data_IF_926620361792
#
_entry.id   IF_926620361792
#
_cell.length_a   1.000
_cell.length_b   1.000
_cell.length_c   1.000
_cell.angle_alpha   90.00
_cell.angle_beta   90.00
_cell.angle_gamma   90.00
#
_symmetry.space_group_name_H-M   'P 1'
#
loop_
_entity.id
_entity.type
_entity.pdbx_description
1 polymer ?
#
# COMPACT_ATOMS: atom_id res chain seq x y z
N UNK A 1 -27.04 5.82 88.85
CA UNK A 1 -26.00 4.52 87.93
C UNK A 1 -26.11 4.55 86.17
N UNK A 2 -26.58 5.38 85.88
CA UNK A 2 -26.62 5.30 84.64
C UNK A 2 -25.90 6.51 83.24
N UNK A 3 -25.18 7.39 84.70
CA UNK A 3 -24.17 8.30 83.03
C UNK A 3 -23.00 7.75 82.63
N UNK A 4 -22.72 6.77 83.00
CA UNK A 4 -21.42 5.89 82.54
C UNK A 4 -21.60 5.39 81.03
N UNK A 5 -22.27 4.65 80.95
CA UNK A 5 -23.27 3.81 79.56
C UNK A 5 -23.03 5.16 78.62
N UNK A 6 -23.76 5.99 78.65
CA UNK A 6 -24.29 7.45 77.72
C UNK A 6 -22.86 7.90 76.94
N UNK A 7 -21.47 7.88 78.07
CA UNK A 7 -20.58 8.24 77.14
C UNK A 7 -20.04 7.11 76.70
N UNK A 8 -19.67 6.16 77.23
CA UNK A 8 -19.39 4.61 76.07
C UNK A 8 -20.12 3.98 75.00
N UNK A 9 -21.67 4.55 75.03
CA UNK A 9 -22.13 4.58 73.72
C UNK A 9 -21.67 5.35 72.33
N UNK A 10 -21.82 6.69 73.13
CA UNK A 10 -21.52 7.66 72.23
C UNK A 10 -19.89 7.61 71.88
N UNK A 11 -19.14 7.10 72.61
CA UNK A 11 -17.79 6.89 71.88
C UNK A 11 -17.53 6.01 70.78
N UNK A 12 -18.39 4.90 71.03
CA UNK A 12 -18.44 3.80 70.26
C UNK A 12 -19.29 4.32 69.00
N UNK A 13 -20.33 4.90 69.25
CA UNK A 13 -20.57 5.92 68.31
C UNK A 13 -19.85 6.38 66.91
N UNK A 14 -19.19 7.00 67.70
CA UNK A 14 -17.89 8.00 66.81
C UNK A 14 -16.76 7.19 66.43
N UNK A 15 -17.01 5.84 66.95
CA UNK A 15 -15.55 4.90 66.58
C UNK A 15 -16.07 4.62 65.30
N UNK A 16 -17.07 3.77 65.06
CA UNK A 16 -18.11 3.37 63.58
C UNK A 16 -18.08 4.49 62.98
N UNK A 17 -18.36 5.87 63.60
CA UNK A 17 -18.72 6.58 62.16
C UNK A 17 -17.08 7.09 61.96
N UNK A 18 -16.41 7.11 62.51
CA UNK A 18 -14.65 7.42 61.75
C UNK A 18 -14.59 6.35 60.93
N UNK A 19 -14.71 4.79 60.96
CA UNK A 19 -14.34 3.58 60.37
C UNK A 19 -15.06 4.17 58.89
N UNK A 20 -16.72 4.14 58.90
CA UNK A 20 -17.24 4.53 58.35
C UNK A 20 -16.99 5.30 56.96
N UNK A 21 -16.57 6.54 57.58
CA UNK A 21 -16.25 8.10 56.83
C UNK A 21 -14.92 7.17 55.85
N UNK A 22 -14.05 6.38 56.44
CA UNK A 22 -12.87 5.79 55.81
C UNK A 22 -13.09 4.93 54.76
N UNK A 23 -14.31 3.91 54.88
CA UNK A 23 -14.87 3.57 53.90
C UNK A 23 -15.25 3.67 52.92
N UNK A 24 -15.73 4.90 52.85
CA UNK A 24 -16.72 5.95 51.86
C UNK A 24 -16.18 6.71 51.12
N UNK A 25 -15.03 6.85 51.92
CA UNK A 25 -13.31 8.31 50.78
C UNK A 25 -13.20 6.99 50.45
N UNK A 26 -12.67 5.83 50.48
CA UNK A 26 -12.34 5.13 49.68
C UNK A 26 -12.74 4.13 48.98
N UNK A 27 -14.03 3.79 48.74
CA UNK A 27 -15.16 4.19 47.93
C UNK A 27 -15.42 4.74 47.07
N UNK A 28 -15.30 5.80 47.25
CA UNK A 28 -15.42 7.27 46.42
C UNK A 28 -14.19 7.39 45.46
N UNK A 29 -12.75 7.25 46.35
CA UNK A 29 -11.73 7.51 45.61
C UNK A 29 -11.40 6.05 44.71
N UNK A 30 -11.94 4.98 44.34
CA UNK A 30 -11.67 3.84 43.77
C UNK A 30 -12.72 4.06 42.10
N UNK A 31 -13.82 4.82 42.97
CA UNK A 31 -14.69 4.78 41.75
C UNK A 31 -14.13 5.93 40.85
N UNK A 32 -13.67 7.30 41.32
CA UNK A 32 -13.23 8.40 40.93
C UNK A 32 -11.49 7.38 39.79
N UNK A 33 -11.03 6.83 40.04
CA UNK A 33 -9.82 6.08 39.85
C UNK A 33 -10.37 5.01 38.89
N UNK A 34 -11.56 4.16 38.82
CA UNK A 34 -12.20 3.69 37.62
C UNK A 34 -12.88 4.15 36.38
N UNK A 35 -12.92 5.71 37.05
CA UNK A 35 -13.72 6.45 35.74
C UNK A 35 -12.50 6.99 34.78
N UNK A 36 -11.23 7.22 35.66
CA UNK A 36 -10.11 7.85 35.13
C UNK A 36 -9.70 6.44 34.31
N UNK A 37 -9.45 5.73 34.03
CA UNK A 37 -9.11 3.96 33.92
C UNK A 37 -10.30 4.18 32.32
N UNK A 38 -11.24 4.29 32.86
CA UNK A 38 -12.30 3.68 31.46
C UNK A 38 -12.01 4.66 30.62
N UNK A 39 -11.68 5.96 31.04
CA UNK A 39 -11.60 7.50 30.02
C UNK A 39 -10.03 6.97 29.44
N UNK A 40 -9.27 6.34 30.02
CA UNK A 40 -7.81 6.22 29.21
C UNK A 40 -7.74 4.61 28.21
N UNK A 41 -9.10 4.42 28.54
CA UNK A 41 -8.99 2.73 27.74
C UNK A 41 -9.85 2.98 26.09
N UNK A 42 -10.85 4.05 26.61
CA UNK A 42 -11.57 4.67 25.53
C UNK A 42 -10.59 5.31 24.68
N UNK A 43 -9.94 6.24 25.10
CA UNK A 43 -8.81 6.78 24.10
C UNK A 43 -7.69 6.08 23.58
N UNK A 44 -7.34 5.22 24.27
CA UNK A 44 -6.55 4.13 23.57
C UNK A 44 -6.94 3.14 22.77
N UNK A 45 -8.13 2.63 22.63
CA UNK A 45 -8.92 1.95 21.38
C UNK A 45 -9.44 2.98 19.82
N UNK A 46 -9.64 4.47 20.35
CA UNK A 46 -9.74 5.57 19.50
C UNK A 46 -8.52 5.67 18.61
N UNK A 47 -7.49 5.96 19.53
CA UNK A 47 -5.93 5.96 18.87
C UNK A 47 -5.42 4.63 18.13
N UNK A 48 -5.75 3.39 18.50
CA UNK A 48 -5.63 2.58 17.45
C UNK A 48 -6.49 2.29 16.55
N UNK A 49 -7.72 2.31 16.13
CA UNK A 49 -8.51 2.86 15.30
C UNK A 49 -7.90 3.51 14.04
N UNK A 50 -7.43 4.58 14.43
CA UNK A 50 -6.92 6.29 13.74
C UNK A 50 -5.58 5.41 13.10
N UNK A 51 -4.87 4.65 14.10
CA UNK A 51 -3.25 4.02 13.56
C UNK A 51 -4.10 2.49 12.22
N UNK A 52 -4.72 1.84 12.82
CA UNK A 52 -5.25 1.55 11.95
C UNK A 52 -5.81 1.50 10.39
N UNK A 53 -6.41 2.42 10.42
CA UNK A 53 -7.09 3.51 9.33
C UNK A 53 -5.58 4.12 8.44
N UNK A 54 -4.88 4.84 9.32
CA UNK A 54 -3.69 5.58 9.09
C UNK A 54 -2.81 4.29 7.79
N UNK A 55 -2.69 2.83 8.55
CA UNK A 55 -2.22 2.05 7.75
C UNK A 55 -2.38 1.32 6.99
N UNK A 56 -3.73 1.07 6.74
CA UNK A 56 -4.66 0.75 5.56
C UNK A 56 -4.46 1.53 4.36
N UNK A 57 -4.53 2.98 4.79
CA UNK A 57 -4.13 3.94 3.92
C UNK A 57 -2.66 4.06 3.12
N UNK A 58 -1.39 3.71 4.18
CA UNK A 58 0.06 3.99 3.64
C UNK A 58 -0.24 2.46 2.94
N UNK A 59 -0.78 1.14 3.48
CA UNK A 59 -0.41 -0.07 2.42
C UNK A 59 -0.86 -0.22 0.94
N UNK A 60 -2.10 0.89 1.44
CA UNK A 60 -3.12 1.08 -0.25
C UNK A 60 -2.07 1.65 -0.92
N UNK A 61 -1.75 3.02 -0.84
CA UNK A 61 -0.86 3.63 -1.67
C UNK A 61 0.69 3.48 -1.97
N UNK A 62 1.04 2.83 -0.73
CA UNK A 62 2.31 2.33 -1.12
C UNK A 62 2.84 1.02 -2.22
N UNK A 63 1.02 0.74 -2.29
CA UNK A 63 1.37 -0.87 -2.78
C UNK A 63 0.93 -0.44 -4.38
N UNK A 64 0.08 0.42 -4.59
CA UNK A 64 0.23 0.70 -5.70
C UNK A 64 1.28 1.50 -6.57
N UNK A 65 2.05 2.13 -6.36
CA UNK A 65 3.35 3.00 -6.22
C UNK A 65 4.09 1.98 -6.62
N UNK A 66 4.20 0.91 -5.72
CA UNK A 66 5.40 -0.01 -5.91
C UNK A 66 4.71 -1.08 -7.29
N UNK A 67 3.60 -1.51 -7.63
CA UNK A 67 3.05 -2.18 -8.63
C UNK A 67 3.57 -1.15 -9.98
N UNK A 68 3.19 0.36 -10.31
CA UNK A 68 3.26 1.01 -11.01
C UNK A 68 5.12 1.15 -11.42
N UNK A 69 5.79 1.07 -10.33
CA UNK A 69 7.11 1.36 -10.53
C UNK A 69 7.61 -0.15 -11.05
N UNK A 70 7.10 -1.06 -10.35
CA UNK A 70 7.69 -2.33 -11.24
C UNK A 70 7.13 -2.92 -12.60
N UNK A 71 6.02 -2.22 -12.57
CA UNK A 71 5.27 -2.47 -14.33
C UNK A 71 6.27 -1.46 -15.10
N UNK A 72 6.87 -0.17 -14.50
CA UNK A 72 7.80 0.70 -15.44
C UNK A 72 9.03 -0.05 -15.69
N UNK A 73 9.80 -0.84 -14.75
CA UNK A 73 10.94 -1.02 -14.60
C UNK A 73 10.74 -2.48 -15.60
N UNK A 74 9.85 -3.43 -15.59
CA UNK A 74 9.79 -4.58 -16.14
C UNK A 74 9.00 -4.90 -17.52
N UNK A 75 7.62 -4.56 -17.29
CA UNK A 75 7.25 -4.36 -18.74
C UNK A 75 6.69 -3.15 -19.46
N UNK A 76 6.96 -1.81 -18.97
CA UNK A 76 6.34 -0.89 -19.77
C UNK A 76 5.05 -0.41 -19.96
N UNK A 77 4.06 -1.27 -20.04
CA UNK A 77 2.72 -0.96 -19.94
C UNK A 77 2.18 0.14 -19.53
N UNK A 78 2.22 0.99 -20.21
CA UNK A 78 1.32 2.51 -19.88
C UNK A 78 -0.37 2.02 -19.51
N UNK A 79 -1.00 2.53 -18.96
CA UNK A 79 -2.87 2.16 -18.83
C UNK A 79 -3.41 2.31 -20.14
N UNK A 80 -4.02 1.65 -21.01
CA UNK A 80 -4.80 2.17 -22.33
C UNK A 80 -5.73 3.40 -21.48
N UNK A 81 -5.28 3.83 -22.98
CA UNK A 81 -5.80 5.39 -23.16
C UNK A 81 -7.34 5.21 -23.20
N UNK A 82 -8.05 6.62 -23.02
CA UNK A 82 -9.27 6.42 -23.19
C UNK A 82 -10.22 6.67 -24.60
N UNK A 83 -8.90 7.01 -25.35
CA UNK A 83 -9.27 7.17 -26.75
C UNK A 83 -8.95 5.36 -27.71
N UNK A 84 -8.76 4.63 -26.93
CA UNK A 84 -9.32 2.94 -27.10
C UNK A 84 -9.91 2.00 -26.62
N UNK A 85 -10.83 2.59 -25.86
CA UNK A 85 -11.86 2.36 -25.55
C UNK A 85 -13.08 2.96 -26.59
N UNK A 86 -13.95 1.35 -26.94
CA UNK A 86 -14.83 1.90 -27.77
C UNK A 86 -16.46 1.92 -27.24
N UNK A 87 -16.90 3.21 -27.33
CA UNK A 87 -18.03 3.66 -26.21
C UNK A 87 -19.38 3.44 -26.89
N UNK A 88 -19.62 2.41 -28.25
CA UNK A 88 -20.92 2.33 -28.89
C UNK A 88 -20.38 0.82 -29.54
N UNK A 89 -21.67 0.36 -29.15
CA UNK A 89 -21.89 -0.84 -30.84
C UNK A 89 -21.62 -0.67 -32.05
N UNK A 90 -21.98 0.91 -32.25
CA UNK A 90 -22.00 1.79 -33.87
C UNK A 90 -20.66 1.62 -34.24
N UNK A 91 -19.59 2.25 -33.24
CA UNK A 91 -17.88 1.95 -33.01
C UNK A 91 -17.34 0.86 -33.41
N UNK A 92 -18.14 -0.41 -32.49
CA UNK A 92 -17.63 -1.67 -33.01
C UNK A 92 -17.99 -2.10 -33.88
N UNK A 93 -19.12 -2.02 -34.64
CA UNK A 93 -19.61 -2.57 -35.98
C UNK A 93 -18.80 -2.23 -37.28
N UNK A 94 -18.46 -0.54 -36.87
CA UNK A 94 -17.30 -0.01 -38.10
C UNK A 94 -16.04 -1.11 -38.03
N UNK A 95 -15.54 -1.86 -37.40
CA UNK A 95 -14.54 -2.64 -37.57
C UNK A 95 -14.84 -3.91 -37.96
N UNK A 96 -16.09 -4.28 -38.53
CA UNK A 96 -16.78 -5.55 -39.15
C UNK A 96 -16.75 -5.07 -40.60
N UNK A 97 -16.56 -4.05 -40.83
CA UNK A 97 -16.90 -3.62 -42.38
C UNK A 97 -15.30 -4.28 -43.06
N UNK A 98 -15.67 -4.57 -44.24
CA UNK A 98 -14.63 -5.21 -45.47
C UNK A 98 -13.31 -4.11 -45.32
N UNK A 99 -11.91 -4.70 -45.49
CA UNK A 99 -10.86 -3.61 -45.22
C UNK A 99 -11.04 -2.73 -46.22
N UNK A 100 -10.90 -1.53 -46.06
CA UNK A 100 -10.52 -0.14 -47.47
C UNK A 100 -9.36 -0.43 -48.19
N UNK A 101 -9.45 -0.69 -49.37
CA UNK A 101 -8.40 -0.58 -50.26
C UNK A 101 -7.05 0.22 -49.78
N UNK A 102 -5.79 -0.41 -49.65
CA UNK A 102 -4.80 -0.02 -49.53
C UNK A 102 -4.47 0.00 -47.63
N UNK A 103 -5.37 -0.54 -46.63
CA UNK A 103 -4.95 -0.45 -45.35
C UNK A 103 -3.62 -1.85 -45.54
N UNK A 104 -2.76 -1.42 -44.10
CA UNK A 104 -2.09 -1.82 -43.71
C UNK A 104 -2.18 -3.22 -43.35
N UNK A 105 -1.68 -4.31 -43.67
CA UNK A 105 -1.49 -5.79 -43.04
C UNK A 105 -1.83 -5.94 -42.08
N UNK A 106 -2.86 -7.28 -41.09
CA UNK A 106 -3.84 -6.93 -39.85
C UNK A 106 -2.13 -7.57 -39.02
N UNK A 107 -2.02 -7.05 -37.86
CA UNK A 107 -1.02 -7.69 -37.37
C UNK A 107 -1.58 -8.72 -36.55
N UNK A 108 -1.20 -9.91 -37.04
CA UNK A 108 -1.45 -11.35 -36.63
C UNK A 108 -0.73 -11.35 -35.20
N UNK A 109 -0.94 -11.70 -33.85
CA UNK A 109 -0.41 -12.04 -32.68
C UNK A 109 -0.80 -13.52 -32.38
N UNK A 110 -0.49 -14.24 -33.29
CA UNK A 110 -0.42 -15.97 -33.13
C UNK A 110 0.72 -16.62 -34.10
N UNK A 111 2.06 -16.70 -33.85
CA UNK A 111 3.06 -16.88 -34.27
C UNK A 111 4.11 -17.35 -33.28
N UNK A 112 4.93 -17.99 -33.58
CA UNK A 112 6.24 -18.26 -32.76
C UNK A 112 7.50 -17.72 -33.57
N UNK A 113 7.37 -16.69 -32.93
CA UNK A 113 8.39 -15.66 -33.56
C UNK A 113 9.77 -15.60 -33.30
N UNK A 114 10.99 -15.77 -33.88
CA UNK A 114 11.91 -15.71 -33.50
C UNK A 114 12.64 -14.08 -32.43
N UNK A 115 13.28 -14.25 -31.67
CA UNK A 115 13.50 -12.99 -31.04
C UNK A 115 13.86 -11.64 -31.74
N UNK A 116 14.23 -11.63 -32.65
CA UNK A 116 14.55 -10.67 -34.14
C UNK A 116 13.33 -9.90 -34.33
N UNK A 117 12.16 -10.87 -34.02
CA UNK A 117 10.52 -10.38 -34.94
C UNK A 117 9.77 -9.25 -33.74
N UNK A 118 10.47 -9.85 -32.52
CA UNK A 118 9.48 -9.16 -31.93
C UNK A 118 9.96 -7.35 -32.04
N UNK A 119 8.65 -6.38 -31.99
CA UNK A 119 8.52 -4.92 -32.31
C UNK A 119 9.32 -4.44 -30.80
N UNK A 120 11.00 -4.09 -31.10
CA UNK A 120 12.16 -3.86 -30.10
C UNK A 120 10.70 -3.19 -28.62
N UNK A 121 10.93 -3.65 -28.02
CA UNK A 121 10.50 -3.17 -26.39
C UNK A 121 11.06 -2.00 -26.00
N UNK A 122 11.12 -0.86 -26.70
CA UNK A 122 11.88 -0.04 -25.46
C UNK A 122 11.00 0.60 -24.45
N UNK A 123 11.80 -0.20 -23.29
CA UNK A 123 11.67 0.90 -22.00
C UNK A 123 11.71 2.57 -22.39
N UNK A 124 10.68 3.21 -22.29
CA UNK A 124 11.16 4.73 -22.31
C UNK A 124 12.24 5.41 -21.29
N UNK A 125 12.44 4.43 -20.23
CA UNK A 125 13.27 4.36 -19.32
C UNK A 125 14.61 4.18 -19.75
N UNK A 126 15.20 3.52 -21.12
CA UNK A 126 16.38 3.41 -21.61
C UNK A 126 16.83 4.73 -22.78
N UNK A 127 15.80 5.17 -23.25
CA UNK A 127 16.18 6.23 -24.05
C UNK A 127 16.25 7.63 -23.26
N UNK A 128 15.81 7.87 -22.29
CA UNK A 128 15.98 8.71 -21.23
C UNK A 128 17.76 8.64 -20.67
N UNK A 129 18.31 7.59 -20.99
CA UNK A 129 19.62 7.79 -20.93
C UNK A 129 20.80 7.89 -21.58
N UNK A 130 20.26 8.17 -23.07
CA UNK A 130 21.13 8.45 -24.21
C UNK A 130 21.09 10.01 -24.38
N UNK A 131 21.26 10.56 -23.23
CA UNK A 131 21.41 12.42 -22.94
C UNK A 131 22.38 12.85 -23.02
N UNK A 132 23.99 12.26 -23.24
CA UNK A 132 24.93 12.52 -22.96
C UNK A 132 26.63 11.34 -22.90
N UNK A 133 26.49 11.45 -24.54
CA UNK A 133 27.89 10.53 -24.83
C UNK A 133 27.67 9.86 -26.39
N UNK A 134 28.67 11.15 -27.10
CA UNK A 134 29.10 10.91 -28.28
C UNK A 134 29.76 9.39 -28.55
N UNK A 135 28.60 8.95 -30.19
CA UNK A 135 29.67 8.84 -31.00
C UNK A 135 30.25 7.52 -31.43
N UNK A 136 29.65 6.80 -32.16
CA UNK A 136 30.73 5.34 -32.59
C UNK A 136 30.92 4.44 -32.19
N UNK A 137 30.63 3.25 -33.26
CA UNK A 137 31.12 1.72 -33.14
C UNK A 137 30.27 0.29 -32.83
N UNK A 138 29.32 0.19 -33.82
CA UNK A 138 28.64 -0.92 -33.64
C UNK A 138 29.91 -1.86 -34.34
N UNK A 139 30.50 -2.86 -34.24
CA UNK A 139 30.98 -3.97 -34.90
C UNK A 139 32.59 -4.34 -35.00
N UNK A 140 32.75 -5.29 -33.52
CA UNK A 140 33.88 -6.11 -33.50
C UNK A 140 34.07 -7.23 -32.70
N UNK A 141 32.89 -6.92 -31.69
CA UNK A 141 32.84 -7.90 -30.49
C UNK A 141 32.55 -9.36 -31.25
N UNK A 142 31.94 -9.88 -31.91
CA UNK A 142 31.58 -11.12 -32.66
C UNK A 142 32.38 -12.17 -33.02
N UNK A 143 33.74 -11.49 -33.95
CA UNK A 143 34.68 -11.79 -34.17
C UNK A 143 36.15 -12.64 -33.52
N UNK A 144 35.90 -11.71 -32.25
CA UNK A 144 36.76 -11.82 -31.17
C UNK A 144 36.53 -13.04 -30.37
N UNK A 145 35.27 -13.07 -30.24
CA UNK A 145 34.50 -14.38 -29.51
C UNK A 145 34.99 -15.72 -30.10
N UNK A 146 34.80 -15.94 -31.11
CA UNK A 146 34.81 -16.96 -31.96
C UNK A 146 36.43 -17.05 -32.38
N UNK A 147 37.28 -16.45 -32.76
CA UNK A 147 38.69 -16.63 -32.38
C UNK A 147 39.65 -17.06 -31.36
N UNK A 148 38.72 -17.03 -30.13
CA UNK A 148 39.36 -16.96 -28.56
C UNK A 148 39.09 -18.60 -28.59
N UNK A 149 37.48 -18.74 -28.79
CA UNK A 149 37.07 -20.39 -28.66
C UNK A 149 37.84 -21.37 -29.53
N UNK A 150 38.45 -21.07 -30.63
CA UNK A 150 38.91 -21.92 -32.06
C UNK A 150 40.65 -22.32 -31.57
N UNK A 151 41.37 -21.31 -30.55
CA UNK A 151 43.06 -21.02 -29.75
C UNK A 151 42.73 -22.59 -28.74
N UNK A 152 41.70 -23.57 -28.38
CA UNK A 152 41.75 -23.87 -26.79
C UNK A 152 41.58 -25.03 -27.03
N UNK A 153 41.58 -25.98 -28.38
CA UNK A 153 41.93 -27.40 -29.22
C UNK A 153 43.05 -27.56 -29.33
#
# INVERSE_FOLDING_TARGET
MVRGSRLRQIGWAICIGVVFAGFMLLTFRVNAVKSEVVRAERLIVDLEREKLALETEFETRANQQQLADWNAIEFGYAPPRADQFLESERQLASFSAPRAPGSPEPIRFAREMEASDYPALVSPLAASHEGEGEGAGEGDQSEEAHLALASLD
#
